data_IF_093615464454
#
_entry.id   IF_093615464454
#
_cell.length_a   1.000
_cell.length_b   1.000
_cell.length_c   1.000
_cell.angle_alpha   90.00
_cell.angle_beta   90.00
_cell.angle_gamma   90.00
#
_symmetry.space_group_name_H-M   'P 1'
#
loop_
_entity.id
_entity.type
_entity.pdbx_description
1 polymer ?
#
# COMPACT_ATOMS: atom_id res chain seq x y z
N UNK A 1 16.18 9.03 -14.69
CA UNK A 1 15.57 8.64 -15.26
C UNK A 1 15.62 9.46 -16.46
N UNK A 2 15.35 8.49 -17.76
CA UNK A 2 15.79 9.23 -18.93
C UNK A 2 14.00 9.35 -19.81
N UNK A 3 14.38 10.48 -20.62
CA UNK A 3 13.13 10.33 -21.38
C UNK A 3 12.83 9.49 -21.82
N UNK A 4 13.29 8.64 -22.25
CA UNK A 4 12.96 7.10 -22.85
C UNK A 4 12.02 6.30 -21.98
N UNK A 5 12.73 5.82 -20.74
CA UNK A 5 11.97 5.48 -19.83
C UNK A 5 10.77 6.10 -19.00
N UNK A 6 10.65 7.70 -19.06
CA UNK A 6 9.27 8.17 -18.76
C UNK A 6 8.43 7.91 -20.03
N UNK A 7 8.52 7.89 -20.92
CA UNK A 7 7.70 7.57 -21.95
C UNK A 7 6.96 5.79 -21.94
N UNK A 8 7.92 5.20 -21.84
CA UNK A 8 7.84 3.55 -21.18
C UNK A 8 6.68 3.46 -20.20
N UNK A 9 6.79 4.46 -19.11
CA UNK A 9 5.87 4.50 -18.35
C UNK A 9 4.85 4.78 -18.17
N UNK A 10 4.78 6.05 -19.03
CA UNK A 10 3.23 6.73 -19.37
C UNK A 10 2.57 6.01 -20.00
N UNK A 11 3.11 5.26 -20.94
CA UNK A 11 2.42 4.50 -22.08
C UNK A 11 2.30 3.39 -21.74
N UNK A 12 2.62 2.74 -20.54
CA UNK A 12 2.08 1.82 -20.10
C UNK A 12 0.86 1.87 -18.95
N UNK A 13 0.52 3.09 -18.97
CA UNK A 13 -0.48 3.52 -17.70
C UNK A 13 -0.16 3.83 -15.83
N UNK A 14 -1.46 3.86 -15.43
CA UNK A 14 -1.62 3.68 -13.97
C UNK A 14 -1.49 2.21 -13.95
N UNK A 15 -1.04 1.91 -12.84
CA UNK A 15 -1.25 0.37 -11.85
C UNK A 15 -0.53 0.44 -10.79
N UNK A 16 -0.41 -0.65 -10.11
CA UNK A 16 -0.24 -0.75 -8.75
C UNK A 16 1.20 0.59 -8.01
N UNK A 17 2.10 0.17 -9.39
CA UNK A 17 3.05 1.16 -8.87
C UNK A 17 3.32 2.53 -9.54
N UNK A 18 2.76 2.89 -10.29
CA UNK A 18 2.60 4.14 -11.49
C UNK A 18 0.96 5.03 -11.02
N UNK A 19 1.03 6.31 -10.85
CA UNK A 19 0.02 6.93 -10.19
C UNK A 19 0.14 8.34 -11.14
N UNK A 20 -0.86 8.88 -12.14
CA UNK A 20 -0.35 9.84 -12.74
C UNK A 20 -1.09 11.05 -12.16
N UNK A 21 -0.83 12.16 -12.15
CA UNK A 21 -1.49 13.73 -11.63
C UNK A 21 -1.10 14.68 -12.86
N UNK A 22 -2.19 15.33 -13.05
CA UNK A 22 -1.71 16.74 -13.73
C UNK A 22 -1.28 17.73 -13.04
N UNK A 23 -1.50 17.76 -11.81
CA UNK A 23 -0.93 18.61 -10.89
C UNK A 23 -0.84 18.37 -9.35
N UNK A 24 -0.35 19.23 -8.40
CA UNK A 24 -0.72 18.47 -6.93
C UNK A 24 -2.18 19.04 -7.16
N UNK A 25 -2.69 18.35 -5.97
CA UNK A 25 -4.31 18.80 -5.29
C UNK A 25 -3.89 19.10 -3.90
N UNK A 26 -4.44 18.35 -2.45
CA UNK A 26 -4.33 18.79 -1.67
C UNK A 26 -3.50 17.88 -0.82
N UNK A 27 -2.58 18.26 0.35
CA UNK A 27 -1.58 17.64 0.48
C UNK A 27 -2.70 16.35 1.58
N UNK A 28 -3.66 16.09 1.90
CA UNK A 28 -4.32 15.07 2.31
C UNK A 28 -4.48 13.87 1.37
N UNK A 29 -4.40 14.57 0.29
CA UNK A 29 -4.68 13.46 -1.39
C UNK A 29 -3.76 13.05 -1.46
N UNK A 30 -2.07 13.39 -1.89
CA UNK A 30 -1.47 13.14 -2.31
C UNK A 30 -0.32 12.46 -0.93
N UNK A 31 -0.63 12.76 0.47
CA UNK A 31 0.26 11.97 1.36
C UNK A 31 -0.74 10.69 1.43
N UNK A 32 -1.70 10.62 0.79
CA UNK A 32 -2.74 9.15 0.91
C UNK A 32 -2.03 8.58 0.03
N UNK A 33 -1.85 9.06 -1.38
CA UNK A 33 -1.34 8.15 -2.54
C UNK A 33 -0.06 7.46 -1.69
N UNK A 34 1.06 8.53 -1.18
CA UNK A 34 2.68 8.32 -0.97
C UNK A 34 2.55 6.95 0.07
N UNK A 35 1.10 7.35 1.23
CA UNK A 35 1.54 6.49 1.97
C UNK A 35 0.95 4.91 1.63
N UNK A 36 -0.31 5.24 0.79
CA UNK A 36 -0.68 3.64 -0.18
C UNK A 36 0.85 2.89 -0.70
N UNK A 37 1.89 3.96 -1.60
CA UNK A 37 2.68 2.94 -2.17
C UNK A 37 3.79 2.98 -1.11
N UNK A 38 3.77 3.70 -0.07
CA UNK A 38 5.06 3.33 1.20
C UNK A 38 4.67 2.07 2.00
N UNK A 39 3.18 2.14 2.47
CA UNK A 39 3.09 0.65 3.03
C UNK A 39 2.60 -0.70 1.86
N UNK A 40 2.83 -0.47 0.84
CA UNK A 40 2.90 -1.27 -0.09
C UNK A 40 4.20 -2.02 -0.87
N UNK A 41 4.60 -1.99 -1.99
CA UNK A 41 5.84 -2.14 -2.36
C UNK A 41 6.08 -1.26 -3.40
N UNK A 42 5.83 -0.08 -2.95
CA UNK A 42 6.63 1.31 -3.18
C UNK A 42 5.99 1.60 -4.92
N UNK A 43 6.46 2.88 -5.88
CA UNK A 43 5.99 3.39 -6.34
C UNK A 43 6.15 4.28 -6.60
N UNK A 44 5.50 4.95 -8.32
CA UNK A 44 5.80 6.59 -8.35
C UNK A 44 4.51 7.35 -8.86
N UNK A 45 4.84 8.38 -8.31
CA UNK A 45 3.91 9.60 -8.63
C UNK A 45 3.93 10.60 -9.90
N UNK A 46 3.37 10.68 -10.94
CA UNK A 46 4.05 11.50 -12.13
C UNK A 46 3.31 12.89 -12.09
N UNK A 47 3.88 13.86 -11.63
CA UNK A 47 2.98 15.36 -12.14
C UNK A 47 3.30 15.60 -12.84
N UNK A 48 2.26 16.39 -14.02
CA UNK A 48 2.39 17.35 -14.65
C UNK A 48 1.75 15.97 -16.37
N UNK A 49 1.31 14.87 -16.10
CA UNK A 49 0.63 14.03 -16.85
C UNK A 49 -0.92 13.80 -16.21
N UNK A 50 -1.69 13.69 -17.24
CA UNK A 50 -3.20 13.38 -17.03
C UNK A 50 -3.37 11.78 -17.37
N UNK A 51 -4.99 11.91 -16.85
CA UNK A 51 -5.42 10.40 -16.83
C UNK A 51 -5.55 9.53 -18.25
N UNK A 52 -5.51 10.71 -19.32
CA UNK A 52 -5.36 10.45 -20.61
C UNK A 52 -3.74 10.39 -21.45
N UNK A 53 -3.10 9.75 -20.12
CA UNK A 53 -1.38 10.16 -20.50
C UNK A 53 -0.83 10.93 -21.22
N UNK A 54 -1.25 12.26 -21.28
CA UNK A 54 -0.88 13.27 -22.04
C UNK A 54 -0.14 14.13 -21.21
N UNK A 55 1.24 14.52 -21.61
CA UNK A 55 2.06 15.29 -20.88
C UNK A 55 1.54 16.52 -21.13
N UNK A 56 0.91 17.55 -20.11
CA UNK A 56 1.06 18.61 -19.68
C UNK A 56 1.88 19.87 -18.93
N UNK A 57 2.47 19.09 -18.05
CA UNK A 57 3.71 19.32 -17.54
C UNK A 57 3.81 20.06 -16.26
N UNK A 58 4.09 20.55 -15.21
CA UNK A 58 3.99 21.49 -14.37
C UNK A 58 4.51 23.01 -14.72
N UNK A 59 3.56 23.89 -13.58
CA UNK A 59 3.95 25.34 -13.59
C UNK A 59 4.94 25.94 -12.98
N UNK A 60 5.59 24.77 -11.78
CA UNK A 60 6.39 24.78 -11.14
C UNK A 60 7.26 23.75 -10.34
N UNK A 61 8.09 23.63 -11.22
CA UNK A 61 8.57 21.78 -10.65
C UNK A 61 9.21 22.33 -8.85
N UNK A 62 9.60 23.60 -8.46
CA UNK A 62 10.01 24.04 -7.16
C UNK A 62 8.61 23.66 -6.27
N UNK A 63 7.59 24.21 -6.94
CA UNK A 63 6.21 24.03 -5.77
C UNK A 63 5.37 23.03 -5.66
N UNK A 64 5.81 22.42 -6.87
CA UNK A 64 5.22 21.04 -6.87
C UNK A 64 5.85 20.07 -5.74
N UNK A 65 7.24 20.24 -5.57
CA UNK A 65 8.45 19.61 -4.71
C UNK A 65 8.30 19.96 -3.14
N UNK A 66 7.87 21.38 -3.03
CA UNK A 66 7.53 21.57 -2.12
C UNK A 66 6.19 21.12 -1.11
N UNK A 67 5.45 21.51 -1.38
CA UNK A 67 3.91 20.94 -1.46
C UNK A 67 3.85 19.09 -1.57
N UNK A 68 4.92 18.33 -2.36
CA UNK A 68 4.67 17.00 -1.90
C UNK A 68 5.84 17.03 -0.45
N UNK A 69 6.67 17.55 -0.63
CA UNK A 69 7.41 17.45 0.75
C UNK A 69 6.70 17.90 1.69
N UNK A 70 5.75 19.30 1.91
CA UNK A 70 4.77 19.39 3.31
C UNK A 70 4.05 18.01 3.36
N UNK A 71 3.46 17.56 2.52
CA UNK A 71 2.31 16.85 2.61
C UNK A 71 3.13 15.35 2.89
N UNK A 72 4.19 15.20 2.68
CA UNK A 72 5.00 13.26 3.02
C UNK A 72 5.67 13.82 4.38
N UNK A 73 6.05 15.17 4.98
CA UNK A 73 5.82 15.67 6.38
C UNK A 73 5.05 15.21 7.49
N UNK A 74 4.08 16.19 7.18
CA UNK A 74 2.89 16.73 8.21
C UNK A 74 1.65 15.67 7.88
N UNK A 75 1.02 15.21 6.83
CA UNK A 75 0.25 14.76 6.32
C UNK A 75 0.22 12.74 6.90
N UNK A 76 1.53 12.76 7.29
CA UNK A 76 2.06 10.99 7.66
C UNK A 76 2.10 11.10 8.32
N UNK A 77 2.24 9.43 9.44
CA UNK A 77 3.26 9.70 10.57
C UNK A 77 3.22 7.93 10.33
N UNK A 78 4.89 7.62 10.62
CA UNK A 78 6.12 8.70 10.67
C UNK A 78 6.06 9.10 9.01
N UNK A 79 6.80 9.74 9.00
CA UNK A 79 7.16 10.62 7.52
C UNK A 79 7.48 9.82 6.37
N UNK A 80 6.72 9.96 5.34
CA UNK A 80 7.40 9.12 4.39
C UNK A 80 8.77 10.02 3.52
N UNK A 81 9.66 8.83 3.40
CA UNK A 81 10.59 9.38 2.65
C UNK A 81 10.72 9.12 1.10
N UNK A 82 10.98 10.20 0.20
CA UNK A 82 10.31 9.97 -1.08
C UNK A 82 11.86 10.44 -1.87
N UNK A 83 12.22 10.04 -3.47
CA UNK A 83 13.10 10.74 -4.13
C UNK A 83 12.38 11.30 -4.94
N UNK A 84 12.59 12.57 -5.51
CA UNK A 84 11.95 12.79 -7.26
C UNK A 84 12.96 13.48 -7.97
N UNK A 85 13.01 13.42 -8.99
CA UNK A 85 13.37 13.84 -10.57
C UNK A 85 12.90 14.75 -11.16
N UNK A 86 13.42 15.68 -12.23
CA UNK A 86 12.14 16.47 -13.12
C UNK A 86 13.10 15.92 -14.31
N UNK A 87 11.90 16.00 -15.05
CA UNK A 87 12.52 15.89 -16.21
C UNK A 87 12.00 16.84 -17.82
N UNK A 88 12.96 17.11 -18.01
CA UNK A 88 12.23 18.10 -19.21
C UNK A 88 12.02 17.54 -20.49
N UNK A 89 10.74 18.00 -21.11
CA UNK A 89 10.04 16.79 -21.94
C UNK A 89 9.07 17.41 -22.98
N UNK A 90 9.23 17.66 -24.39
CA UNK A 90 7.85 18.59 -25.21
C UNK A 90 8.15 20.32 -24.82
N UNK A 91 8.90 20.52 -24.19
CA UNK A 91 9.31 21.73 -23.80
C UNK A 91 8.75 22.04 -22.48
N UNK A 92 8.15 21.45 -21.73
CA UNK A 92 7.46 21.15 -20.10
C UNK A 92 8.05 20.67 -19.34
N UNK A 93 7.85 21.09 -18.27
CA UNK A 93 9.04 19.95 -16.91
C UNK A 93 7.54 19.04 -16.38
N UNK A 94 8.33 17.92 -15.99
CA UNK A 94 7.37 16.80 -15.64
C UNK A 94 8.57 16.22 -13.85
N UNK A 95 7.11 16.48 -12.90
CA UNK A 95 8.02 16.15 -11.56
C UNK A 95 7.47 14.55 -11.44
N UNK A 96 8.76 14.07 -11.52
CA UNK A 96 8.80 12.00 -10.99
C UNK A 96 9.28 11.92 -9.78
N UNK A 97 8.07 11.53 -8.92
CA UNK A 97 7.93 11.17 -7.18
C UNK A 97 8.40 9.87 -7.24
N UNK A 98 9.50 9.55 -6.58
CA UNK A 98 9.89 7.90 -6.13
C UNK A 98 9.43 8.08 -4.57
N UNK A 99 8.41 6.82 -4.84
CA UNK A 99 8.03 6.56 -2.91
C UNK A 99 8.73 5.11 -2.93
N UNK A 100 9.58 4.55 -2.12
CA UNK A 100 10.25 2.97 -1.73
C UNK A 100 8.82 2.67 -0.97
N UNK A 101 8.72 1.26 -0.90
CA UNK A 101 8.42 0.59 -0.14
C UNK A 101 9.22 0.59 1.67
N UNK A 102 8.19 1.34 2.29
CA UNK A 102 9.14 1.63 3.50
C UNK A 102 9.24 0.60 4.27
N UNK A 103 9.81 0.69 5.48
CA UNK A 103 10.83 0.14 6.46
C UNK A 103 10.55 0.17 7.64
N UNK A 104 9.38 1.03 7.94
CA UNK A 104 8.85 1.91 8.74
C UNK A 104 7.12 1.84 8.74
N UNK A 105 6.73 1.15 8.01
CA UNK A 105 5.27 0.40 7.71
C UNK A 105 4.83 0.15 9.40
N UNK A 106 3.33 0.28 9.49
CA UNK A 106 2.52 1.41 8.57
C UNK A 106 2.70 2.42 9.05
N UNK A 107 2.97 3.45 7.72
CA UNK A 107 2.50 5.16 7.70
C UNK A 107 0.83 5.32 7.95
N UNK A 108 0.72 6.05 8.72
CA UNK A 108 -1.00 6.77 9.31
C UNK A 108 -1.12 7.86 8.17
N UNK A 109 -2.10 8.35 7.97
CA UNK A 109 -3.13 9.47 7.00
C UNK A 109 -2.87 10.34 8.65
N UNK A 110 -2.67 11.63 8.98
CA UNK A 110 -2.50 12.76 9.94
C UNK A 110 -4.04 13.78 9.15
N UNK A 111 -4.81 13.74 9.85
CA UNK A 111 -5.94 15.14 9.10
C UNK A 111 -7.01 15.20 10.81
N UNK A 112 -7.30 16.45 10.58
CA UNK A 112 -7.65 17.00 11.83
C UNK A 112 -9.42 16.20 12.14
N UNK A 113 -9.75 15.70 10.37
CA UNK A 113 -11.10 14.89 10.29
C UNK A 113 -10.46 13.58 10.97
N UNK A 114 -9.89 12.83 10.88
CA UNK A 114 -9.79 11.46 11.20
C UNK A 114 -9.94 10.79 12.99
N UNK A 115 -10.29 11.61 13.48
CA UNK A 115 -10.68 11.75 15.40
C UNK A 115 -9.52 10.81 15.73
N UNK A 116 -10.11 10.14 16.62
CA UNK A 116 -9.14 9.05 17.20
C UNK A 116 -8.80 7.43 16.12
N UNK A 117 -9.37 7.27 15.50
CA UNK A 117 -9.34 6.69 14.70
C UNK A 117 -8.00 6.35 13.27
N UNK A 118 -7.07 6.06 13.71
CA UNK A 118 -5.73 6.14 12.29
C UNK A 118 -6.38 5.53 10.92
N UNK A 119 -6.24 6.30 10.23
CA UNK A 119 -6.44 5.40 8.87
C UNK A 119 -5.41 5.31 8.09
N UNK A 120 -5.12 3.87 7.72
CA UNK A 120 -3.93 3.18 6.66
C UNK A 120 -4.37 3.31 5.24
N UNK A 121 -3.44 3.51 4.41
CA UNK A 121 -4.14 3.10 3.00
C UNK A 121 -2.81 2.01 2.60
N UNK A 122 -3.29 0.98 1.42
CA UNK A 122 -2.59 0.50 0.37
C UNK A 122 -2.63 0.47 -0.95
N UNK A 123 -1.68 0.34 -1.82
CA UNK A 123 -2.35 -0.02 -3.20
C UNK A 123 -3.05 -1.62 -3.66
N UNK A 124 -4.22 -1.17 -4.01
CA UNK A 124 -4.47 -2.50 -4.68
C UNK A 124 -5.16 -2.19 -5.71
N UNK A 125 -4.21 -3.14 -7.24
CA UNK A 125 -4.45 -2.31 -8.29
C UNK A 125 -3.63 -0.90 -8.09
N UNK A 126 -4.45 -0.09 -9.47
CA UNK A 126 -4.41 1.28 -9.81
C UNK A 126 -5.04 2.18 -8.37
N UNK A 127 -5.54 1.52 -7.65
CA UNK A 127 -6.57 1.98 -6.35
C UNK A 127 -6.05 2.08 -5.08
N UNK A 128 -5.90 3.43 -4.47
CA UNK A 128 -5.26 3.90 -2.70
C UNK A 128 -6.77 3.52 -2.17
N UNK A 129 -6.75 2.13 -1.10
CA UNK A 129 -7.72 1.78 -0.69
C UNK A 129 -7.50 1.45 0.78
N UNK A 130 -8.18 1.73 1.68
CA UNK A 130 -8.48 1.43 2.96
C UNK A 130 -7.77 0.54 3.68
N UNK A 131 -7.05 -0.11 4.51
CA UNK A 131 -6.64 -1.28 5.16
C UNK A 131 -7.20 -1.81 5.93
N UNK A 132 -7.61 -2.61 5.53
CA UNK A 132 -8.43 -3.38 6.77
C UNK A 132 -7.42 -3.61 8.53
N UNK A 133 -7.88 -3.83 9.51
CA UNK A 133 -7.59 -4.16 10.67
C UNK A 133 -6.37 -5.42 11.05
N UNK A 134 -6.68 -6.64 9.83
CA UNK A 134 -6.15 -7.48 9.43
C UNK A 134 -4.67 -6.90 8.74
N UNK A 135 -4.88 -5.97 7.65
CA UNK A 135 -4.02 -5.68 6.94
C UNK A 135 -2.60 -5.05 7.70
N UNK A 136 -3.26 -3.84 8.37
CA UNK A 136 -2.98 -2.98 9.68
C UNK A 136 -1.80 -4.04 10.38
N UNK A 137 -2.23 -5.21 11.22
CA UNK A 137 -1.58 -6.08 11.94
C UNK A 137 -0.62 -7.00 11.21
N UNK A 138 -0.36 -6.56 9.77
CA UNK A 138 0.56 -7.79 9.16
C UNK A 138 1.39 -6.48 8.46
N UNK A 139 1.00 -5.35 8.58
CA UNK A 139 2.48 -4.20 8.00
C UNK A 139 3.18 -4.09 9.29
N UNK A 140 2.37 -3.45 10.44
CA UNK A 140 3.33 -3.48 11.64
C UNK A 140 4.24 -4.35 12.18
N UNK A 141 4.50 -5.79 11.66
CA UNK A 141 5.26 -6.67 11.15
C UNK A 141 6.19 -6.97 10.31
N UNK A 142 5.90 -6.61 9.03
CA UNK A 142 6.80 -6.84 7.93
C UNK A 142 8.13 -6.46 8.20
N UNK A 143 8.60 -5.48 8.95
CA UNK A 143 10.03 -5.43 8.92
C UNK A 143 10.46 -6.24 10.72
N UNK A 144 9.70 -7.34 11.23
CA UNK A 144 9.98 -7.79 12.24
C UNK A 144 10.31 -9.12 11.71
N UNK A 145 11.56 -9.77 11.87
CA UNK A 145 12.04 -10.47 11.96
C UNK A 145 12.53 -11.34 13.18
N UNK A 146 11.70 -11.17 14.06
CA UNK A 146 11.35 -11.91 15.28
C UNK A 146 10.79 -13.74 14.92
N UNK A 147 11.89 -14.52 15.12
CA UNK A 147 11.59 -15.77 14.50
C UNK A 147 10.41 -16.51 15.43
N UNK A 148 9.18 -16.42 14.78
CA UNK A 148 8.18 -16.42 15.01
C UNK A 148 8.19 -17.98 15.04
N UNK A 149 8.11 -18.66 16.74
CA UNK A 149 7.90 -20.41 17.07
C UNK A 149 6.38 -20.59 16.09
N UNK A 150 6.50 -20.74 15.22
CA UNK A 150 5.45 -21.47 14.79
C UNK A 150 5.33 -22.92 15.22
N UNK A 151 4.61 -23.16 16.17
CA UNK A 151 4.04 -23.90 17.02
C UNK A 151 2.62 -24.51 16.00
N UNK A 152 2.75 -25.99 15.64
CA UNK A 152 1.42 -26.27 14.60
C UNK A 152 1.07 -27.03 15.83
N UNK A 153 -0.05 -26.38 16.02
CA UNK A 153 -0.78 -26.57 17.15
C UNK A 153 -2.40 -27.32 16.34
N UNK A 154 -3.15 -28.15 17.14
CA UNK A 154 -4.30 -28.96 16.48
C UNK A 154 -5.40 -27.78 15.55
N UNK A 155 -5.30 -26.67 16.01
CA UNK A 155 -6.09 -25.33 15.30
C UNK A 155 -5.58 -24.83 13.67
N UNK A 156 -3.77 -24.66 14.12
CA UNK A 156 -3.17 -24.41 12.77
C UNK A 156 -3.40 -25.89 11.79
N UNK A 157 -3.45 -26.88 12.46
CA UNK A 157 -3.30 -28.37 11.19
C UNK A 157 -4.66 -28.76 10.85
N UNK A 158 -5.91 -28.29 11.54
CA UNK A 158 -7.44 -27.61 11.03
C UNK A 158 -7.50 -27.35 10.14
N UNK A 159 -6.66 -25.91 10.14
CA UNK A 159 -6.74 -24.75 8.94
C UNK A 159 -6.26 -25.22 7.89
N UNK A 160 -4.83 -26.11 7.81
CA UNK A 160 -4.24 -26.52 6.75
C UNK A 160 -5.10 -27.51 5.71
N UNK A 161 -5.48 -28.64 6.85
CA UNK A 161 -6.41 -29.46 6.16
C UNK A 161 -7.95 -29.09 5.51
N UNK A 162 -8.56 -28.36 6.23
CA UNK A 162 -9.03 -27.42 5.68
C UNK A 162 -8.88 -26.64 4.21
N UNK A 163 -7.64 -26.28 3.90
CA UNK A 163 -7.25 -25.49 2.93
C UNK A 163 -7.02 -26.46 1.59
N UNK A 164 -6.10 -28.00 1.75
CA UNK A 164 -5.99 -28.72 0.96
C UNK A 164 -7.48 -29.04 0.75
N UNK A 165 -8.36 -29.18 1.41
CA UNK A 165 -10.06 -29.70 0.74
C UNK A 165 -10.76 -28.53 -0.18
N UNK A 166 -10.37 -27.10 0.35
CA UNK A 166 -11.19 -26.00 -0.09
C UNK A 166 -10.30 -24.28 0.17
N UNK A 167 -9.61 -24.27 -1.49
CA UNK A 167 -8.18 -23.50 -1.53
C UNK A 167 -8.61 -22.53 -1.18
N UNK A 168 -9.89 -22.07 -0.49
CA UNK A 168 -10.05 -20.56 0.24
C UNK A 168 -10.67 -20.17 1.30
N UNK A 169 -10.11 -19.89 2.44
CA UNK A 169 -11.31 -19.65 4.15
C UNK A 169 -11.29 -17.94 4.26
N UNK A 170 -12.11 -17.49 4.94
CA UNK A 170 -11.98 -16.74 5.38
C UNK A 170 -12.27 -16.32 6.58
N UNK A 171 -12.17 -15.21 7.52
CA UNK A 171 -11.65 -15.01 9.02
C UNK A 171 -12.88 -15.82 9.72
N UNK A 172 -14.22 -15.08 9.05
CA UNK A 172 -15.52 -15.84 9.74
C UNK A 172 -15.55 -17.42 9.35
N UNK A 173 -15.03 -17.74 8.08
CA UNK A 173 -14.99 -19.11 7.85
C UNK A 173 -13.86 -20.06 9.10
N UNK A 174 -12.91 -19.52 9.16
CA UNK A 174 -11.25 -19.96 10.49
C UNK A 174 -12.39 -20.48 11.55
N UNK A 175 -12.99 -18.80 12.42
CA UNK A 175 -13.68 -18.43 13.31
C UNK A 175 -14.58 -19.81 13.39
N UNK A 176 -15.29 -20.00 12.87
CA UNK A 176 -16.67 -21.41 13.15
C UNK A 176 -15.67 -22.10 12.69
N UNK A 177 -14.66 -22.68 12.05
CA UNK A 177 -14.34 -24.46 11.91
C UNK A 177 -13.64 -24.41 13.01
N UNK A 178 -12.68 -23.91 13.87
CA UNK A 178 -11.80 -24.50 15.27
C UNK A 178 -12.30 -23.37 16.05
N UNK A 179 -13.89 -22.75 16.07
CA UNK A 179 -14.74 -22.30 17.61
C UNK A 179 -13.70 -21.84 18.22
N UNK A 180 -13.03 -20.40 17.72
CA UNK A 180 -12.27 -19.27 18.68
C UNK A 180 -13.17 -18.08 18.09
N UNK A 181 -12.65 -16.79 19.76
CA UNK A 181 -13.10 -15.58 19.05
C UNK A 181 -12.25 -15.08 17.67
N UNK A 182 -12.74 -14.28 17.26
CA UNK A 182 -12.41 -13.63 16.12
C UNK A 182 -11.25 -13.17 15.96
N UNK A 183 -10.41 -12.18 17.10
CA UNK A 183 -9.82 -11.78 17.54
C UNK A 183 -9.03 -12.72 17.38
N UNK A 184 -8.58 -13.95 18.09
CA UNK A 184 -7.43 -15.40 18.27
C UNK A 184 -7.36 -15.72 16.86
N UNK A 185 -8.96 -15.81 16.22
CA UNK A 185 -8.84 -16.25 14.50
C UNK A 185 -7.57 -15.57 14.16
N UNK A 186 -8.29 -14.02 13.92
CA UNK A 186 -7.55 -12.97 13.21
C UNK A 186 -5.76 -13.00 13.48
N UNK A 187 -5.62 -13.01 14.93
CA UNK A 187 -4.43 -13.31 15.14
C UNK A 187 -3.50 -14.27 14.66
N UNK A 188 -3.66 -15.64 14.75
CA UNK A 188 -3.67 -16.82 13.76
C UNK A 188 -3.30 -16.82 12.64
N UNK A 189 -4.26 -16.29 11.92
CA UNK A 189 -4.14 -16.40 10.12
C UNK A 189 -2.91 -15.03 9.49
N UNK A 190 -3.14 -13.80 10.75
CA UNK A 190 -1.94 -12.80 10.23
C UNK A 190 -0.67 -13.33 10.61
N UNK A 191 -0.55 -13.95 11.42
CA UNK A 191 0.88 -14.83 12.24
C UNK A 191 1.41 -15.92 11.10
N UNK A 192 0.10 -16.33 10.19
CA UNK A 192 0.73 -17.39 9.72
C UNK A 192 0.73 -16.92 7.91
N UNK A 193 0.41 -16.04 7.87
CA UNK A 193 0.68 -15.23 6.42
C UNK A 193 1.93 -14.43 6.38
N UNK A 194 2.18 -14.18 7.89
CA UNK A 194 3.71 -13.39 8.04
C UNK A 194 4.82 -14.32 8.41
N UNK A 195 4.72 -15.52 8.44
CA UNK A 195 5.44 -16.64 8.11
C UNK A 195 5.40 -17.34 6.59
N UNK A 196 4.90 -16.73 5.50
CA UNK A 196 4.41 -17.15 4.50
C UNK A 196 4.23 -18.39 3.97
N UNK A 197 3.41 -19.46 5.44
CA UNK A 197 3.16 -20.53 5.15
C UNK A 197 1.46 -20.44 4.36
N UNK A 198 0.77 -18.99 4.23
CA UNK A 198 -0.13 -18.85 3.79
C UNK A 198 -0.49 -17.44 3.25
N UNK A 199 -1.34 -17.47 2.19
CA UNK A 199 -1.24 -16.07 1.39
C UNK A 199 -2.99 -15.31 1.71
N UNK A 200 -2.54 -14.40 2.04
CA UNK A 200 -3.84 -13.68 2.14
C UNK A 200 -4.44 -12.87 0.87
N UNK A 201 -5.63 -12.47 0.56
CA UNK A 201 -6.23 -11.77 -0.23
C UNK A 201 -7.17 -10.73 -0.12
N UNK A 202 -7.13 -9.84 -0.98
CA UNK A 202 -8.11 -9.10 -0.56
C UNK A 202 -8.64 -8.75 -1.74
N UNK A 203 -9.74 -8.56 -2.47
CA UNK A 203 -10.31 -8.84 -3.99
C UNK A 203 -11.30 -6.94 -3.95
N UNK A 204 -11.36 -6.54 -2.84
CA UNK A 204 -12.69 -5.28 -2.61
C UNK A 204 -14.01 -5.95 -2.18
N UNK A 205 -14.11 -7.50 -2.07
CA UNK A 205 -15.72 -7.79 -1.84
C UNK A 205 -15.63 -8.62 -0.66
N UNK A 206 -14.35 -9.57 -1.01
CA UNK A 206 -14.48 -10.52 0.40
C UNK A 206 -12.56 -10.73 0.54
N UNK A 207 -12.09 -10.98 1.87
CA UNK A 207 -11.01 -10.97 2.47
C UNK A 207 -11.14 -12.73 2.80
N UNK A 208 -10.15 -13.20 1.81
CA UNK A 208 -10.11 -14.64 2.45
C UNK A 208 -8.11 -14.80 2.09
N UNK A 209 -7.93 -16.43 2.24
CA UNK A 209 -6.87 -16.77 2.82
C UNK A 209 -6.35 -18.14 1.91
N UNK A 210 -5.53 -18.63 1.57
CA UNK A 210 -5.01 -19.52 0.56
C UNK A 210 -3.94 -20.08 1.11
N UNK A 211 -3.70 -21.56 0.66
CA UNK A 211 -2.08 -21.80 0.51
C UNK A 211 -1.47 -20.95 -0.67
N UNK A 212 0.20 -21.45 -0.25
CA UNK A 212 1.25 -20.30 -1.18
C UNK A 212 1.06 -21.37 -2.92
#
# INVERSE_FOLDING_TARGET
>A
MYVIELYKIIEGGENSKVEFKRKFSTPEKIAKEMSAFANSKGGVIIFGVDDSKEIIGVESEKGEIELITTASKFYSEPEIQFTYEVVFIKGVDVVVVNVPESKTKPHKIVSEQNGKNPKYFIRQGEKSVLASRETVGILRNSNNNKPFKLNFGEIEKSLFRYLDENEKITLKGFKRLVNISERRASRILVNLVRAEVIRHHNNGYEEFFTLP
#
